data_IF_456790145305
#
_entry.id   IF_456790145305
#
_cell.length_a   1.000
_cell.length_b   1.000
_cell.length_c   1.000
_cell.angle_alpha   90.00
_cell.angle_beta   90.00
_cell.angle_gamma   90.00
#
_symmetry.space_group_name_H-M   'P 1'
#
loop_
_entity.id
_entity.type
_entity.pdbx_description
1 polymer ?
#
# COMPACT_ATOMS: atom_id res chain seq x y z
N UNK A 1 15.47 -9.70 13.04
CA UNK A 1 14.12 -8.92 12.62
C UNK A 1 14.03 -7.43 13.20
N UNK A 2 13.93 -6.78 12.79
CA UNK A 2 13.62 -5.33 12.95
C UNK A 2 12.36 -4.84 13.27
N UNK A 3 12.17 -4.09 14.24
CA UNK A 3 10.71 -3.49 14.59
C UNK A 3 10.19 -1.77 14.38
N UNK A 4 9.16 -1.77 14.40
CA UNK A 4 8.98 -0.40 13.83
C UNK A 4 7.43 -0.16 15.06
N UNK A 5 8.40 0.59 15.59
CA UNK A 5 7.41 1.34 16.50
C UNK A 5 6.09 2.38 16.87
N UNK A 6 5.54 2.99 16.75
CA UNK A 6 4.54 3.85 16.68
C UNK A 6 5.28 5.48 16.61
N UNK A 7 5.67 5.46 17.10
CA UNK A 7 6.76 6.22 17.59
C UNK A 7 7.84 6.83 16.30
N UNK A 8 8.26 5.75 15.43
CA UNK A 8 9.48 5.83 14.42
C UNK A 8 8.64 5.79 13.55
N UNK A 9 7.32 5.44 13.33
CA UNK A 9 6.18 5.54 12.14
C UNK A 9 5.59 6.58 11.99
N UNK A 10 5.21 7.11 12.83
CA UNK A 10 5.41 8.72 12.70
C UNK A 10 5.81 9.60 12.60
N UNK A 11 7.32 9.58 13.03
CA UNK A 11 8.22 10.29 12.54
C UNK A 11 8.77 10.47 11.16
N UNK A 12 8.81 8.77 10.75
CA UNK A 12 8.73 8.12 9.19
C UNK A 12 7.92 8.95 8.18
N UNK A 13 6.64 8.93 9.08
CA UNK A 13 5.31 9.48 7.73
C UNK A 13 5.88 11.42 7.90
N UNK A 14 6.12 11.67 8.91
CA UNK A 14 6.06 13.46 8.89
C UNK A 14 7.65 13.57 8.31
N UNK A 15 8.29 13.23 7.97
CA UNK A 15 9.70 13.36 7.10
C UNK A 15 8.95 13.31 5.45
N UNK A 16 8.19 12.49 5.33
CA UNK A 16 7.99 12.55 3.80
C UNK A 16 6.92 13.98 3.73
N UNK A 17 7.85 14.86 2.32
CA UNK A 17 7.34 15.69 1.23
C UNK A 17 6.43 14.89 0.31
N UNK A 18 5.50 14.79 0.61
CA UNK A 18 4.41 14.53 -0.46
C UNK A 18 4.24 15.34 -1.61
N UNK A 19 3.98 15.07 -2.78
CA UNK A 19 3.05 15.91 -3.60
C UNK A 19 1.55 15.94 -3.41
N UNK A 20 1.00 16.66 -4.31
CA UNK A 20 -0.53 17.28 -4.34
C UNK A 20 -1.31 15.45 -4.50
N UNK A 21 -1.90 14.86 -4.00
CA UNK A 21 -2.65 13.77 -4.96
C UNK A 21 -3.91 14.39 -4.73
N UNK A 22 -4.56 14.02 -5.43
CA UNK A 22 -6.65 13.77 -5.79
C UNK A 22 -7.46 12.49 -4.78
N UNK A 23 -6.30 11.42 -4.87
CA UNK A 23 -6.82 10.31 -4.14
C UNK A 23 -5.41 9.10 -3.79
N UNK A 24 -6.10 8.37 -2.29
CA UNK A 24 -4.71 7.48 -1.84
C UNK A 24 -5.73 6.45 -2.57
N UNK A 25 -5.48 5.22 -2.95
CA UNK A 25 -5.71 4.09 -3.26
C UNK A 25 -5.06 3.11 -2.30
N UNK A 26 -5.67 2.39 -1.48
CA UNK A 26 -4.85 1.40 -0.84
C UNK A 26 -5.20 -0.12 -0.99
N UNK A 27 -4.17 -0.90 -1.05
CA UNK A 27 -4.33 -2.19 -1.51
C UNK A 27 -4.63 -3.00 -0.16
N UNK A 28 -6.28 -3.67 -0.10
CA UNK A 28 -6.10 -3.99 0.77
C UNK A 28 -5.94 -5.45 0.83
N UNK A 29 -5.51 -6.15 2.13
CA UNK A 29 -5.49 -5.23 3.35
C UNK A 29 -4.41 -4.87 4.17
N UNK A 30 -3.20 -5.38 3.75
CA UNK A 30 -2.04 -4.72 3.90
C UNK A 30 -1.77 -3.27 3.64
N UNK A 31 -2.48 -2.24 3.02
CA UNK A 31 -1.89 -1.24 2.49
C UNK A 31 -3.19 0.12 3.46
N UNK A 32 -3.97 -1.16 3.95
CA UNK A 32 -5.07 0.20 4.80
C UNK A 32 -4.86 0.69 5.77
N UNK A 33 -3.94 0.22 6.70
CA UNK A 33 -3.40 0.99 7.91
C UNK A 33 -2.45 1.83 7.20
N UNK A 34 -1.05 1.91 6.87
CA UNK A 34 -0.53 2.56 6.56
C UNK A 34 -1.24 3.77 5.54
N UNK A 35 -2.06 3.65 4.46
CA UNK A 35 -3.06 4.67 3.80
C UNK A 35 -4.05 5.37 4.60
N UNK A 36 -4.43 4.56 5.92
CA UNK A 36 -5.47 5.61 6.90
C UNK A 36 -4.48 6.99 7.77
N UNK A 37 -3.00 6.49 7.71
CA UNK A 37 -2.33 7.64 8.91
C UNK A 37 -1.86 8.45 7.77
N UNK A 38 -1.83 8.12 6.18
CA UNK A 38 -1.22 8.83 5.06
C UNK A 38 -2.44 9.90 4.98
N UNK A 39 -3.54 9.63 4.69
CA UNK A 39 -4.99 10.42 4.90
C UNK A 39 -4.92 11.18 6.02
N UNK A 40 -5.04 10.62 6.98
CA UNK A 40 -5.04 11.72 8.04
C UNK A 40 -4.05 12.87 7.53
N UNK A 41 -2.83 13.09 7.15
CA UNK A 41 -2.00 13.78 6.57
C UNK A 41 -2.36 14.74 5.44
N UNK A 42 -2.79 14.14 4.56
CA UNK A 42 -3.01 14.74 3.14
C UNK A 42 -4.45 15.21 2.72
N UNK A 43 -5.34 14.52 4.06
CA UNK A 43 -6.69 15.06 3.93
C UNK A 43 -7.36 14.89 2.77
N UNK A 44 -6.99 13.80 2.10
CA UNK A 44 -7.80 13.52 0.66
C UNK A 44 -8.87 12.45 1.10
N UNK A 45 -9.12 12.00 -0.34
CA UNK A 45 -10.42 10.85 -0.11
C UNK A 45 -9.31 9.73 -0.28
N UNK A 46 -9.51 8.63 0.43
CA UNK A 46 -9.18 6.98 -0.04
C UNK A 46 -10.35 5.86 0.03
N UNK A 47 -9.45 5.12 -1.36
CA UNK A 47 -10.45 3.95 -1.90
C UNK A 47 -9.64 3.10 -1.28
N UNK A 48 -10.58 1.80 -1.24
CA UNK A 48 -9.92 0.59 -1.18
C UNK A 48 -10.31 0.10 -2.45
N UNK A 49 -8.92 -0.96 -2.77
CA UNK A 49 -9.16 -1.65 -3.62
C UNK A 49 -8.79 -3.28 -2.95
N UNK A 50 -8.90 -4.59 -3.15
CA UNK A 50 -8.57 -5.81 -3.25
C UNK A 50 -7.84 -6.92 -4.56
N UNK A 51 -6.75 -6.87 -4.06
CA UNK A 51 -5.77 -7.70 -4.85
C UNK A 51 -4.81 -8.96 -4.22
N UNK A 52 -5.36 -10.27 -5.19
CA UNK A 52 -4.92 -11.28 -3.72
C UNK A 52 -3.65 -12.37 -4.71
N UNK A 53 -2.45 -12.33 -3.81
CA UNK A 53 -1.79 -13.13 -4.66
C UNK A 53 -1.08 -14.10 -4.19
N UNK A 54 -1.53 -14.05 -2.70
CA UNK A 54 -1.07 -15.33 -1.65
C UNK A 54 -2.34 -15.93 -0.96
N UNK A 55 -2.69 -17.48 -0.73
CA UNK A 55 -3.38 -17.76 0.29
C UNK A 55 -2.72 -17.18 1.69
N UNK A 56 -4.13 -17.23 2.96
CA UNK A 56 -3.72 -17.23 3.90
C UNK A 56 -2.55 -17.97 4.34
N UNK A 57 -1.88 -19.26 3.86
CA UNK A 57 -0.69 -19.52 4.13
C UNK A 57 0.77 -19.19 3.52
N UNK A 58 0.43 -17.86 2.85
CA UNK A 58 1.61 -16.81 2.38
C UNK A 58 2.02 -17.62 1.23
N UNK A 59 1.28 -18.61 0.66
CA UNK A 59 1.52 -19.57 -0.84
C UNK A 59 1.20 -18.33 -2.12
N UNK A 60 1.60 -18.81 -2.93
CA UNK A 60 0.97 -17.67 -3.93
C UNK A 60 -0.02 -19.06 -4.67
N UNK A 61 -1.31 -18.19 -4.47
CA UNK A 61 -2.74 -18.53 -4.62
C UNK A 61 -3.22 -18.58 -6.21
N UNK A 62 -2.02 -17.75 -6.80
CA UNK A 62 -2.44 -17.86 -8.17
C UNK A 62 -1.28 -17.04 -8.92
N UNK A 63 -0.95 -17.69 -10.51
CA UNK A 63 0.64 -17.55 -10.43
C UNK A 63 0.67 -15.70 -10.63
N UNK A 64 -0.12 -14.98 -10.92
CA UNK A 64 -0.06 -13.79 -10.98
C UNK A 64 -1.32 -13.09 -9.79
N UNK A 65 -0.77 -11.54 -9.32
CA UNK A 65 -2.19 -10.71 -9.00
C UNK A 65 -3.44 -10.91 -9.35
N UNK A 66 -4.44 -11.46 -8.68
CA UNK A 66 -5.75 -11.06 -9.17
C UNK A 66 -6.53 -9.93 -8.65
N UNK A 67 -7.32 -8.89 -9.21
CA UNK A 67 -7.99 -8.24 -8.58
C UNK A 67 -9.12 -8.67 -7.72
N UNK A 68 -9.42 -8.75 -6.92
CA UNK A 68 -10.58 -9.62 -5.84
C UNK A 68 -12.14 -8.96 -5.91
N UNK A 69 -12.22 -7.67 -6.05
CA UNK A 69 -12.98 -6.67 -6.59
C UNK A 69 -13.13 -6.22 -7.41
N UNK A 70 -13.96 -6.50 -8.72
CA UNK A 70 -14.23 -4.98 -9.52
C UNK A 70 -15.18 -4.43 -9.06
N UNK A 71 -14.63 -3.15 -8.36
CA UNK A 71 -15.46 -1.71 -9.03
C UNK A 71 -14.90 -1.47 -9.42
N UNK A 72 -16.14 -0.49 -10.25
CA UNK A 72 -15.63 0.34 -11.36
C UNK A 72 -15.85 1.88 -10.63
N UNK A 73 -14.28 1.61 -10.89
CA UNK A 73 -13.87 3.24 -10.81
C UNK A 73 -13.92 4.23 -11.69
N UNK A 74 -14.57 4.52 -12.11
CA UNK A 74 -14.61 5.94 -13.24
C UNK A 74 -13.91 7.25 -13.20
N UNK A 75 -12.86 6.55 -12.16
CA UNK A 75 -11.52 7.71 -11.96
C UNK A 75 -10.77 7.98 -12.95
N UNK A 76 -10.31 8.88 -14.02
CA UNK A 76 -9.46 9.34 -14.42
C UNK A 76 -8.83 10.36 -14.74
N UNK A 77 -7.77 10.74 -15.22
CA UNK A 77 -6.69 11.95 -15.47
C UNK A 77 -6.33 12.76 -13.67
N UNK A 78 -6.56 11.70 -13.04
CA UNK A 78 -6.28 12.01 -11.03
C UNK A 78 -5.06 11.74 -10.90
N UNK A 79 -4.32 12.31 -10.22
CA UNK A 79 -3.18 11.78 -9.64
C UNK A 79 -3.23 10.71 -8.31
N UNK A 80 -3.00 9.78 -7.94
CA UNK A 80 -3.44 9.14 -7.36
C UNK A 80 -1.68 8.83 -6.53
N UNK A 81 -2.14 8.48 -5.31
CA UNK A 81 -1.18 7.56 -4.36
C UNK A 81 -1.54 6.29 -4.34
N UNK A 82 -0.73 5.07 -4.86
CA UNK A 82 -1.01 3.94 -4.42
C UNK A 82 -0.48 3.06 -3.65
N UNK A 83 -0.89 2.85 -2.40
CA UNK A 83 -0.84 2.36 -1.37
C UNK A 83 -0.47 0.93 -0.90
N UNK A 84 0.88 0.02 -0.23
CA UNK A 84 0.74 -1.03 -0.08
C UNK A 84 1.72 -1.14 1.34
N UNK A 85 1.95 -2.38 2.20
CA UNK A 85 2.62 -2.53 3.12
C UNK A 85 4.39 -2.96 2.60
N UNK A 86 3.74 -4.14 1.78
CA UNK A 86 5.13 -4.38 1.31
C UNK A 86 5.43 -4.80 -0.23
N UNK A 87 6.37 -4.34 -0.92
CA UNK A 87 6.27 -5.28 -1.98
C UNK A 87 8.37 -5.98 -2.27
N UNK A 88 7.57 -7.54 -2.64
CA UNK A 88 9.32 -7.92 -2.90
C UNK A 88 9.04 -8.13 -4.46
N UNK A 89 8.09 -8.36 -5.12
CA UNK A 89 8.16 -8.63 -6.27
C UNK A 89 7.23 -7.65 -7.32
N UNK A 90 6.91 -6.55 -7.32
CA UNK A 90 5.87 -5.76 -7.59
C UNK A 90 4.63 -6.15 -8.17
N UNK A 91 4.62 -7.73 -8.52
CA UNK A 91 3.35 -7.86 -9.45
C UNK A 91 2.23 -7.46 -8.66
N UNK A 92 1.96 -7.59 -7.20
CA UNK A 92 0.79 -6.80 -6.59
C UNK A 92 0.38 -4.68 -7.35
N UNK A 93 1.38 -4.76 -7.00
CA UNK A 93 1.44 -2.39 -7.86
C UNK A 93 0.93 -3.13 -8.66
N UNK A 94 2.20 -3.83 -9.88
CA UNK A 94 1.86 -3.73 -11.24
C UNK A 94 0.31 -4.22 -11.63
N UNK A 95 -0.29 -5.00 -10.96
CA UNK A 95 -1.47 -5.16 -11.44
C UNK A 95 -2.50 -4.02 -10.99
N UNK A 96 -2.49 -3.75 -10.24
CA UNK A 96 -3.11 -2.47 -9.51
C UNK A 96 -2.78 -1.13 -10.21
N UNK A 97 -1.93 -0.65 -11.13
CA UNK A 97 -1.38 0.01 -11.60
C UNK A 97 -2.50 -0.53 -13.19
N UNK A 98 -2.43 -1.50 -13.42
CA UNK A 98 -3.21 -1.81 -14.48
C UNK A 98 -5.03 -1.52 -14.27
N UNK A 99 -5.47 -1.98 -13.40
CA UNK A 99 -6.90 -1.11 -12.80
C UNK A 99 -6.86 -0.10 -13.14
N UNK A 100 -6.12 1.03 -12.37
CA UNK A 100 -6.33 2.04 -12.02
C UNK A 100 -5.23 3.09 -13.78
N UNK A 101 -5.71 2.54 -14.51
CA UNK A 101 -5.09 2.86 -16.14
C UNK A 101 -5.98 4.07 -16.20
N UNK A 102 -5.37 5.32 -17.09
CA UNK A 102 -5.88 6.11 -17.25
C UNK A 102 -5.61 7.79 -16.24
N UNK A 103 -4.60 7.32 -15.29
CA UNK A 103 -4.19 8.30 -13.91
C UNK A 103 -3.03 8.53 -14.21
N UNK A 104 -2.67 9.33 -13.49
CA UNK A 104 -0.97 9.98 -13.38
C UNK A 104 -0.98 9.28 -11.42
N UNK A 105 0.18 7.67 -11.43
CA UNK A 105 0.47 7.33 -10.35
C UNK A 105 1.62 7.13 -9.85
N UNK A 106 1.37 7.09 -8.17
CA UNK A 106 2.83 7.46 -7.63
C UNK A 106 2.53 5.67 -6.76
N UNK A 107 3.71 5.62 -6.11
CA UNK A 107 3.64 4.36 -5.28
C UNK A 107 4.23 4.48 -3.72
N UNK A 108 3.57 4.35 -2.32
CA UNK A 108 3.93 4.01 -1.33
C UNK A 108 4.18 2.72 -0.48
N UNK A 109 5.36 2.51 -0.46
CA UNK A 109 5.54 1.05 0.48
C UNK A 109 6.06 1.21 1.55
N UNK A 110 5.68 0.82 3.23
CA UNK A 110 6.25 -0.03 4.25
C UNK A 110 7.97 0.01 3.94
N UNK A 111 7.76 -1.61 3.23
CA UNK A 111 8.81 -2.24 2.84
C UNK A 111 9.27 -2.90 1.62
N UNK A 112 9.79 -1.88 0.58
CA UNK A 112 9.81 -2.43 -0.61
C UNK A 112 10.26 -1.40 -1.45
N UNK A 113 10.34 -1.61 -2.87
CA UNK A 113 9.96 -0.26 -3.86
C UNK A 113 9.05 0.39 -4.01
N UNK A 114 8.74 1.74 -4.57
CA UNK A 114 8.27 2.33 -4.07
C UNK A 114 8.63 4.17 -5.08
N UNK A 115 7.91 4.93 -4.91
CA UNK A 115 8.36 6.48 -5.39
C UNK A 115 8.36 7.11 -3.86
N UNK A 116 8.09 7.05 -2.98
CA UNK A 116 8.42 6.95 -1.44
C UNK A 116 8.08 5.89 -0.61
N UNK A 117 9.12 5.20 0.19
CA UNK A 117 8.48 4.06 1.16
C UNK A 117 9.65 4.51 2.34
N UNK A 118 9.33 4.06 3.34
CA UNK A 118 10.19 4.12 4.50
C UNK A 118 11.23 3.33 4.47
N UNK A 119 11.29 1.97 4.07
CA UNK A 119 12.43 1.05 3.91
C UNK A 119 12.74 0.20 2.55
N UNK A 120 13.66 0.13 1.87
CA UNK A 120 13.16 -1.40 0.97
C UNK A 120 14.79 -2.21 1.59
N UNK A 121 14.50 -3.14 2.02
CA UNK A 121 15.69 -4.36 2.69
C UNK A 121 14.54 -5.22 2.65
N UNK A 122 15.36 -6.65 2.62
CA UNK A 122 15.06 -7.73 2.41
C UNK A 122 14.12 -8.78 3.35
N UNK A 123 14.69 -7.96 4.65
CA UNK A 123 14.45 -8.67 6.18
C UNK A 123 12.90 -7.82 6.45
N UNK A 124 12.51 -8.98 7.04
CA UNK A 124 10.70 -8.89 7.29
C UNK A 124 10.75 -7.80 8.53
N UNK A 125 9.76 -6.82 8.60
CA UNK A 125 9.80 -5.49 9.57
C UNK A 125 8.64 -5.84 10.46
N UNK A 126 8.95 -5.92 11.60
CA UNK A 126 7.85 -5.97 12.78
C UNK A 126 7.18 -4.48 12.68
N UNK A 127 5.83 -4.35 12.22
CA UNK A 127 5.17 -3.24 12.50
C UNK A 127 4.16 -2.96 13.75
N UNK A 128 4.09 -1.74 14.04
CA UNK A 128 3.00 -1.39 15.57
C UNK A 128 2.04 -2.82 16.02
N UNK A 129 1.41 -3.01 14.08
CA UNK A 129 0.00 -3.84 14.79
C UNK A 129 0.23 -5.29 14.52
N UNK A 130 1.94 -5.67 14.14
CA UNK A 130 2.08 -7.22 13.95
C UNK A 130 1.90 -7.86 15.09
N UNK A 131 1.63 -7.41 16.05
CA UNK A 131 1.38 -8.16 17.47
C UNK A 131 0.08 -8.72 17.91
N UNK A 132 -0.81 -7.53 17.17
CA UNK A 132 -2.60 -8.29 17.11
C UNK A 132 -2.69 -9.91 16.43
N UNK A 133 -3.22 -10.56 17.49
CA UNK A 133 -3.24 -12.13 16.92
C UNK A 133 -4.45 -12.06 16.91
N UNK A 134 -4.75 -13.47 16.00
CA UNK A 134 -6.52 -13.79 15.44
C UNK A 134 -7.02 -14.35 17.13
N UNK A 135 -8.11 -14.12 16.39
CA UNK A 135 -9.13 -15.23 17.80
C UNK A 135 -9.47 -16.06 16.80
#
# INVERSE_FOLDING_TARGET
MNSVIWDKYIHLLNEIQFEDFDFIVAIGNGGIIPAAFIQKKLNIPMKIIKINYRDPSHKPKYDDAVLLEEKDFPIKNKKILLVDDVSRTGKTLKKAKEYLNGNTIKTFTINGEGDYSFYNQEECLLMPWTSISHN
#
